data_IF_121630790327
#
_entry.id   IF_121630790327
#
_cell.length_a   1.000
_cell.length_b   1.000
_cell.length_c   1.000
_cell.angle_alpha   90.00
_cell.angle_beta   90.00
_cell.angle_gamma   90.00
#
_symmetry.space_group_name_H-M   'P 1'
#
loop_
_entity.id
_entity.type
_entity.pdbx_description
1 polymer ?
#
# COMPACT_ATOMS: atom_id res chain seq x y z
N UNK A 1 -51.09 -12.62 -108.16
CA UNK A 1 -50.47 -14.47 -107.26
C UNK A 1 -49.41 -13.91 -106.10
N UNK A 2 -49.67 -14.59 -104.56
CA UNK A 2 -49.93 -13.77 -103.46
C UNK A 2 -48.63 -14.12 -102.91
N UNK A 3 -48.56 -13.04 -101.83
CA UNK A 3 -47.57 -13.61 -100.34
C UNK A 3 -46.66 -13.89 -99.44
N UNK A 4 -45.83 -12.81 -99.43
CA UNK A 4 -44.69 -12.20 -98.41
C UNK A 4 -44.61 -11.50 -97.97
N UNK A 5 -45.40 -11.11 -97.12
CA UNK A 5 -45.33 -10.10 -96.01
C UNK A 5 -46.13 -10.45 -94.47
N UNK A 6 -46.41 -11.63 -94.61
CA UNK A 6 -46.75 -12.42 -93.33
C UNK A 6 -45.67 -13.27 -92.33
N UNK A 7 -44.43 -13.52 -92.52
CA UNK A 7 -43.82 -14.49 -91.74
C UNK A 7 -42.70 -13.74 -90.75
N UNK A 8 -42.74 -11.77 -91.15
CA UNK A 8 -41.94 -11.88 -89.90
C UNK A 8 -42.52 -11.08 -88.72
N UNK A 9 -43.94 -10.69 -88.81
CA UNK A 9 -44.48 -10.42 -86.95
C UNK A 9 -44.77 -11.34 -86.36
N UNK A 10 -44.90 -12.86 -86.99
CA UNK A 10 -44.90 -13.99 -85.60
C UNK A 10 -43.65 -14.41 -85.01
N UNK A 11 -42.33 -13.50 -85.08
CA UNK A 11 -41.43 -13.86 -84.45
C UNK A 11 -41.49 -12.80 -83.39
N UNK A 12 -41.57 -11.69 -83.49
CA UNK A 12 -41.80 -10.14 -82.51
C UNK A 12 -42.61 -10.46 -81.58
N UNK A 13 -43.66 -11.14 -81.14
CA UNK A 13 -44.63 -11.56 -80.22
C UNK A 13 -43.94 -12.56 -79.56
N UNK A 14 -43.14 -13.68 -79.94
CA UNK A 14 -43.06 -14.89 -78.92
C UNK A 14 -41.94 -14.53 -77.70
N UNK A 15 -41.16 -13.07 -78.27
CA UNK A 15 -40.32 -12.83 -76.64
C UNK A 15 -40.95 -12.02 -75.81
N UNK A 16 -41.89 -11.30 -75.66
CA UNK A 16 -42.96 -10.58 -75.13
C UNK A 16 -43.76 -11.64 -73.76
N UNK A 17 -43.93 -12.60 -74.17
CA UNK A 17 -45.18 -13.36 -73.14
C UNK A 17 -44.32 -14.54 -71.92
N UNK A 18 -42.57 -14.41 -71.94
CA UNK A 18 -41.87 -15.37 -71.24
C UNK A 18 -41.59 -14.31 -69.75
N UNK A 19 -41.58 -12.90 -69.74
CA UNK A 19 -41.58 -11.85 -68.57
C UNK A 19 -42.16 -11.90 -66.99
N UNK A 20 -43.67 -12.45 -67.60
CA UNK A 20 -44.59 -12.32 -66.26
C UNK A 20 -43.87 -13.44 -65.17
N UNK A 21 -43.24 -14.60 -65.96
CA UNK A 21 -42.54 -15.92 -64.99
C UNK A 21 -41.85 -15.38 -64.40
N UNK A 22 -40.79 -15.03 -65.07
CA UNK A 22 -39.60 -14.68 -64.32
C UNK A 22 -39.52 -13.41 -63.22
N UNK A 23 -40.54 -13.08 -63.75
CA UNK A 23 -40.50 -11.93 -62.40
C UNK A 23 -41.33 -12.36 -60.97
N UNK A 24 -41.97 -13.27 -61.18
CA UNK A 24 -42.64 -13.80 -60.04
C UNK A 24 -41.63 -14.79 -59.05
N UNK A 25 -41.12 -15.33 -59.84
CA UNK A 25 -39.40 -15.78 -59.75
C UNK A 25 -38.48 -15.36 -59.26
N UNK A 26 -38.12 -14.19 -59.81
CA UNK A 26 -37.55 -13.10 -58.94
C UNK A 26 -38.06 -12.50 -57.53
N UNK A 27 -38.88 -11.95 -57.48
CA UNK A 27 -39.87 -11.67 -56.15
C UNK A 27 -39.99 -12.85 -55.23
N UNK A 28 -39.57 -14.28 -55.18
CA UNK A 28 -39.52 -15.07 -54.74
C UNK A 28 -38.60 -15.18 -53.84
N UNK A 29 -37.64 -15.07 -54.84
CA UNK A 29 -36.28 -15.34 -54.21
C UNK A 29 -35.69 -14.17 -53.44
N UNK A 30 -36.10 -12.67 -53.63
CA UNK A 30 -36.09 -11.48 -52.75
C UNK A 30 -36.65 -11.62 -51.41
N UNK A 31 -37.95 -12.05 -51.34
CA UNK A 31 -38.60 -12.55 -49.99
C UNK A 31 -38.00 -13.61 -49.42
N UNK A 32 -37.52 -14.91 -50.06
CA UNK A 32 -36.38 -15.77 -49.15
C UNK A 32 -35.41 -15.33 -48.40
N UNK A 33 -34.47 -14.36 -49.26
CA UNK A 33 -33.87 -13.77 -48.91
C UNK A 33 -33.84 -12.63 -47.52
N UNK A 34 -34.76 -11.85 -47.83
CA UNK A 34 -35.24 -10.85 -46.85
C UNK A 34 -35.36 -11.81 -45.81
N UNK A 35 -36.70 -12.91 -45.49
CA UNK A 35 -36.52 -13.90 -44.60
C UNK A 35 -35.15 -14.74 -44.15
N UNK A 36 -34.20 -14.76 -44.78
CA UNK A 36 -33.05 -15.25 -43.79
C UNK A 36 -32.62 -14.76 -43.41
N UNK A 37 -32.26 -13.71 -44.53
CA UNK A 37 -31.32 -12.21 -43.33
C UNK A 37 -32.10 -11.76 -41.79
N UNK A 38 -33.43 -11.92 -42.52
CA UNK A 38 -34.48 -11.20 -40.85
C UNK A 38 -34.32 -12.43 -39.80
N UNK A 39 -34.04 -13.83 -39.98
CA UNK A 39 -33.35 -14.99 -38.89
C UNK A 39 -32.27 -14.42 -38.67
N UNK A 40 -31.37 -14.40 -39.58
CA UNK A 40 -30.06 -14.19 -38.93
C UNK A 40 -29.56 -12.71 -38.21
N UNK A 41 -30.15 -12.16 -38.29
CA UNK A 41 -30.05 -10.42 -37.52
C UNK A 41 -30.91 -10.69 -36.12
N UNK A 42 -31.86 -11.67 -36.64
CA UNK A 42 -32.21 -12.35 -34.81
C UNK A 42 -31.17 -13.04 -33.91
N UNK A 43 -30.93 -14.22 -34.77
CA UNK A 43 -29.81 -14.56 -34.28
C UNK A 43 -28.69 -13.91 -33.60
N UNK A 44 -28.21 -12.99 -34.36
CA UNK A 44 -27.03 -12.61 -33.83
C UNK A 44 -27.29 -10.84 -32.95
N UNK A 45 -28.88 -11.16 -32.33
CA UNK A 45 -29.15 -10.07 -31.26
C UNK A 45 -29.53 -10.74 -30.34
N UNK A 46 -30.01 -11.87 -30.15
CA UNK A 46 -29.89 -12.91 -29.28
C UNK A 46 -28.50 -13.82 -28.44
N UNK A 47 -27.81 -13.55 -29.67
CA UNK A 47 -26.48 -13.94 -29.08
C UNK A 47 -25.79 -12.66 -28.77
N UNK A 48 -26.18 -11.37 -29.28
CA UNK A 48 -25.41 -10.44 -28.45
C UNK A 48 -25.89 -10.36 -27.22
N UNK A 49 -27.56 -10.54 -26.88
CA UNK A 49 -28.06 -9.97 -25.23
C UNK A 49 -27.13 -11.57 -24.25
N UNK A 50 -27.45 -12.32 -25.02
CA UNK A 50 -26.80 -13.42 -24.26
C UNK A 50 -24.98 -13.15 -23.46
N UNK A 51 -24.27 -12.89 -24.22
CA UNK A 51 -23.03 -12.76 -24.44
C UNK A 51 -22.65 -11.12 -23.16
N UNK A 52 -23.86 -10.28 -23.62
CA UNK A 52 -23.80 -9.10 -22.52
C UNK A 52 -24.18 -9.23 -21.16
N UNK A 53 -25.20 -9.77 -21.12
CA UNK A 53 -25.76 -10.64 -19.69
C UNK A 53 -24.51 -11.42 -18.80
N UNK A 54 -24.03 -12.25 -20.05
CA UNK A 54 -22.73 -13.32 -19.35
C UNK A 54 -21.67 -12.33 -18.98
N UNK A 55 -21.22 -11.54 -19.66
CA UNK A 55 -20.44 -10.48 -19.13
C UNK A 55 -21.06 -9.65 -18.18
N UNK A 56 -21.33 -9.10 -17.73
CA UNK A 56 -22.28 -8.71 -16.67
C UNK A 56 -22.27 -9.26 -15.24
N UNK A 57 -22.94 -10.48 -15.52
CA UNK A 57 -22.92 -11.54 -14.41
C UNK A 57 -21.56 -11.97 -14.05
N UNK A 58 -20.22 -12.12 -15.13
CA UNK A 58 -18.59 -12.43 -14.56
C UNK A 58 -18.56 -11.26 -14.02
N UNK A 59 -18.56 -10.03 -14.63
CA UNK A 59 -18.04 -8.93 -13.55
C UNK A 59 -18.48 -8.59 -12.49
N UNK A 60 -20.22 -8.74 -11.90
CA UNK A 60 -21.04 -9.04 -11.00
C UNK A 60 -20.32 -9.97 -9.98
N UNK A 61 -19.69 -11.60 -10.21
CA UNK A 61 -19.07 -12.18 -9.28
C UNK A 61 -17.14 -11.82 -9.20
N UNK A 62 -16.93 -11.81 -10.26
CA UNK A 62 -15.38 -10.96 -9.71
C UNK A 62 -15.26 -9.47 -8.97
N UNK A 63 -16.09 -8.82 -8.97
CA UNK A 63 -16.15 -7.60 -7.94
C UNK A 63 -17.07 -8.14 -6.71
N UNK A 64 -17.72 -9.39 -6.85
CA UNK A 64 -17.65 -9.78 -5.23
C UNK A 64 -16.84 -10.76 -4.74
N UNK A 65 -16.02 -11.45 -5.92
CA UNK A 65 -14.16 -11.83 -5.16
C UNK A 65 -13.31 -10.75 -4.67
N UNK A 66 -13.47 -9.55 -5.03
CA UNK A 66 -12.68 -8.45 -4.61
C UNK A 66 -13.04 -7.82 -3.56
N UNK A 67 -14.02 -7.69 -3.07
CA UNK A 67 -14.60 -7.07 -1.85
C UNK A 67 -14.86 -7.67 -1.16
N UNK A 68 -14.79 -9.50 -1.42
CA UNK A 68 -14.89 -10.47 -0.05
C UNK A 68 -13.08 -10.69 0.18
N UNK A 69 -12.27 -10.60 -0.94
CA UNK A 69 -11.12 -10.63 0.15
C UNK A 69 -10.96 -9.15 0.46
N UNK A 70 -11.42 -8.03 0.09
CA UNK A 70 -11.02 -6.63 0.83
C UNK A 70 -11.58 -6.54 2.29
N UNK A 71 -12.19 -7.07 2.35
CA UNK A 71 -13.05 -7.44 3.74
C UNK A 71 -12.52 -8.53 4.45
N UNK A 72 -12.47 -9.35 4.19
CA UNK A 72 -10.97 -10.63 4.89
C UNK A 72 -10.10 -9.67 5.39
N UNK A 73 -8.62 -8.94 4.33
CA UNK A 73 -7.76 -8.51 4.69
C UNK A 73 -7.97 -7.75 5.81
N UNK A 74 -9.67 -6.91 5.57
CA UNK A 74 -9.62 -5.63 6.70
C UNK A 74 -9.69 -6.29 7.93
N UNK A 75 -10.62 -7.34 7.84
CA UNK A 75 -10.76 -8.29 9.27
C UNK A 75 -9.45 -8.52 10.02
N UNK A 76 -8.84 -9.20 8.95
CA UNK A 76 -7.36 -9.78 9.83
C UNK A 76 -6.69 -8.46 10.06
N UNK A 77 -6.39 -7.54 9.26
CA UNK A 77 -5.41 -6.44 10.02
C UNK A 77 -6.28 -5.93 11.10
N UNK A 78 -7.56 -5.53 11.44
CA UNK A 78 -8.41 -5.15 12.49
C UNK A 78 -8.42 -6.26 13.64
N UNK A 79 -8.17 -7.77 13.53
CA UNK A 79 -8.19 -8.13 14.35
C UNK A 79 -6.79 -8.42 15.00
N UNK A 80 -5.52 -8.19 14.46
CA UNK A 80 -4.19 -8.01 14.46
C UNK A 80 -3.99 -7.16 15.00
N UNK A 81 -4.45 -6.21 15.24
CA UNK A 81 -4.09 -4.63 15.82
C UNK A 81 -5.04 -4.89 17.06
N UNK A 82 -6.27 -5.44 17.44
CA UNK A 82 -6.71 -5.55 18.63
C UNK A 82 -6.17 -6.53 19.40
N UNK A 83 -5.69 -7.74 19.13
CA UNK A 83 -4.45 -8.34 19.57
C UNK A 83 -2.92 -7.40 19.69
N UNK A 84 -2.48 -6.91 19.19
CA UNK A 84 -1.38 -6.22 19.56
C UNK A 84 -1.69 -5.44 20.76
N UNK A 85 -2.85 -4.55 20.63
CA UNK A 85 -3.45 -3.34 21.36
C UNK A 85 -3.79 -4.24 22.83
N UNK A 86 -4.49 -5.45 23.03
CA UNK A 86 -4.30 -6.38 24.37
C UNK A 86 -3.17 -6.74 24.80
N UNK A 87 -2.07 -7.27 24.05
CA UNK A 87 -0.96 -7.59 24.33
C UNK A 87 0.23 -6.36 24.89
N UNK A 88 0.00 -5.51 24.61
CA UNK A 88 0.40 -3.88 25.03
C UNK A 88 0.12 -3.48 26.38
N UNK A 89 -1.23 -3.64 26.62
CA UNK A 89 -1.99 -3.35 28.09
C UNK A 89 -1.80 -5.04 29.05
N UNK A 90 -1.67 -5.88 28.77
CA UNK A 90 -1.30 -6.92 29.39
C UNK A 90 0.24 -6.81 29.86
N UNK A 91 1.20 -6.25 28.88
CA UNK A 91 2.39 -6.22 29.57
C UNK A 91 2.33 -5.25 30.16
N UNK A 92 1.66 -3.70 29.89
CA UNK A 92 2.21 -2.50 31.07
C UNK A 92 1.88 -3.11 32.06
N UNK A 93 0.38 -3.19 32.02
CA UNK A 93 -0.46 -3.31 33.54
C UNK A 93 0.24 -4.56 34.50
N UNK A 94 0.44 -5.88 33.81
CA UNK A 94 0.51 -7.13 34.43
C UNK A 94 2.16 -6.82 34.69
N UNK A 95 2.82 -6.97 33.87
CA UNK A 95 4.15 -7.47 34.02
C UNK A 95 5.12 -5.85 34.22
N UNK A 96 4.34 -4.79 34.17
CA UNK A 96 4.90 -3.29 34.50
C UNK A 96 5.09 -3.36 35.86
N UNK A 97 3.40 -3.23 36.44
CA UNK A 97 3.41 -3.24 37.63
C UNK A 97 4.51 -4.73 38.67
N UNK A 98 3.89 -5.52 38.37
CA UNK A 98 4.86 -6.21 39.16
C UNK A 98 6.79 -6.02 39.46
N UNK A 99 7.14 -5.24 38.04
CA UNK A 99 8.24 -5.28 38.34
C UNK A 99 8.49 -3.60 39.17
N UNK A 100 6.80 -2.78 39.14
CA UNK A 100 7.63 -2.03 40.38
C UNK A 100 6.89 -2.39 41.62
N UNK A 101 6.35 -3.16 41.54
CA UNK A 101 6.31 -4.02 43.08
C UNK A 101 7.44 -4.31 43.24
N UNK A 102 8.66 -5.17 42.69
CA UNK A 102 9.68 -5.98 43.06
C UNK A 102 10.87 -4.90 43.29
N UNK A 103 10.60 -3.35 42.56
CA UNK A 103 11.41 -2.12 42.96
C UNK A 103 11.16 -2.09 44.18
N UNK A 104 10.09 -1.89 44.39
CA UNK A 104 9.53 -1.07 45.90
C UNK A 104 10.22 -1.82 46.83
N UNK A 105 10.06 -3.27 46.50
CA UNK A 105 10.62 -4.29 47.66
C UNK A 105 11.89 -4.46 47.66
N UNK A 106 12.97 -4.00 46.95
CA UNK A 106 14.08 -3.62 46.86
C UNK A 106 14.85 -2.68 47.13
N UNK A 107 14.05 -1.52 47.56
CA UNK A 107 13.97 -0.10 48.11
C UNK A 107 14.17 -0.53 49.29
N UNK A 108 13.17 -0.98 49.83
CA UNK A 108 12.92 -1.14 51.03
C UNK A 108 13.56 -2.09 51.86
N UNK A 109 13.82 -3.31 51.16
CA UNK A 109 15.56 -3.88 51.75
C UNK A 109 16.65 -3.04 52.15
N UNK A 110 16.80 -2.31 51.16
CA UNK A 110 18.06 -1.31 50.94
C UNK A 110 18.24 -0.52 52.32
N UNK A 111 17.04 0.44 52.77
CA UNK A 111 16.83 1.14 53.40
C UNK A 111 16.61 0.49 54.71
N UNK A 112 16.73 -0.88 55.03
CA UNK A 112 16.59 -1.57 56.35
C UNK A 112 17.38 -2.08 56.72
N UNK A 113 17.98 -2.69 55.62
CA UNK A 113 19.62 -3.66 55.98
C UNK A 113 20.25 -2.73 54.61
N UNK A 114 21.21 -1.54 55.20
CA UNK A 114 22.22 -0.83 54.10
C UNK A 114 23.49 -1.58 53.63
N UNK A 115 24.06 -2.72 54.65
CA UNK A 115 24.95 -3.61 54.47
C UNK A 115 25.11 -4.36 53.28
N UNK A 116 23.53 -4.60 53.25
CA UNK A 116 23.36 -5.72 51.37
C UNK A 116 23.05 -5.12 50.27
N UNK A 117 23.12 -3.75 50.22
CA UNK A 117 23.03 -2.82 49.44
C UNK A 117 23.87 -2.92 48.30
N UNK A 118 25.31 -3.48 48.06
CA UNK A 118 26.31 -4.14 47.22
C UNK A 118 25.47 -5.48 46.65
N UNK A 119 25.03 -6.03 47.48
CA UNK A 119 24.61 -7.62 46.99
C UNK A 119 23.46 -7.05 45.90
N UNK A 120 22.45 -6.02 46.57
CA UNK A 120 21.04 -5.96 46.04
C UNK A 120 21.40 -4.96 44.47
N UNK A 121 22.60 -4.19 44.61
CA UNK A 121 22.51 -3.18 43.59
C UNK A 121 22.38 -3.85 42.16
N UNK A 122 23.23 -4.93 41.85
CA UNK A 122 23.35 -5.60 40.69
C UNK A 122 21.51 -6.23 40.12
N UNK A 123 20.84 -6.99 41.53
CA UNK A 123 19.68 -7.25 41.13
C UNK A 123 18.62 -6.13 40.78
N UNK A 124 18.32 -5.06 41.46
CA UNK A 124 17.66 -3.85 41.36
C UNK A 124 18.18 -2.69 40.12
N UNK A 125 19.57 -3.56 39.40
CA UNK A 125 19.69 -2.48 37.86
C UNK A 125 19.30 -3.68 36.97
N UNK A 126 19.45 -5.03 37.13
CA UNK A 126 18.60 -5.47 36.30
C UNK A 126 17.18 -5.65 36.01
N UNK A 127 16.33 -5.08 37.42
CA UNK A 127 15.07 -5.29 37.00
C UNK A 127 14.79 -3.89 36.03
N UNK A 128 15.29 -2.77 36.74
CA UNK A 128 15.30 -1.74 35.85
C UNK A 128 15.28 -2.14 34.58
N UNK A 129 16.40 -2.53 33.80
CA UNK A 129 16.45 -2.63 32.86
C UNK A 129 15.63 -3.93 31.95
N UNK A 130 14.79 -4.45 32.25
CA UNK A 130 13.72 -5.17 32.50
C UNK A 130 12.70 -4.59 32.16
N UNK A 131 12.54 -3.57 33.41
CA UNK A 131 11.05 -2.62 33.36
C UNK A 131 11.03 -1.80 31.73
N UNK A 132 12.32 -1.46 32.06
CA UNK A 132 12.33 -0.41 30.21
C UNK A 132 12.35 -1.25 29.18
N UNK A 133 12.73 -2.15 29.09
CA UNK A 133 12.33 -3.60 28.00
C UNK A 133 11.16 -3.69 27.85
N UNK A 134 10.30 -4.02 28.91
CA UNK A 134 8.87 -4.12 28.97
C UNK A 134 7.95 -2.57 28.18
N UNK A 135 8.94 -1.70 28.60
CA UNK A 135 8.10 -0.58 28.34
C UNK A 135 8.31 -0.31 27.16
N UNK A 136 9.56 -0.51 26.48
CA UNK A 136 9.90 -0.36 25.39
C UNK A 136 8.91 -1.54 24.25
N UNK A 137 9.07 -2.32 24.73
CA UNK A 137 8.07 -3.03 23.85
C UNK A 137 6.35 -3.16 23.52
N UNK A 138 6.04 -2.77 24.94
CA UNK A 138 4.56 -2.33 25.25
C UNK A 138 4.50 -0.83 24.37
N UNK A 139 5.51 0.13 24.37
CA UNK A 139 5.43 1.40 23.66
C UNK A 139 5.40 0.87 22.06
N UNK A 140 6.06 0.30 21.94
CA UNK A 140 6.47 -0.30 20.17
C UNK A 140 4.95 -0.67 19.22
N UNK A 141 4.55 -1.83 20.71
CA UNK A 141 3.08 -2.14 19.75
C UNK A 141 1.91 -1.06 19.98
N UNK A 142 2.14 -0.68 20.84
CA UNK A 142 1.40 0.81 20.66
C UNK A 142 1.50 1.82 19.53
N UNK A 143 2.47 1.74 19.01
CA UNK A 143 3.12 2.71 18.62
C UNK A 143 2.17 2.16 16.74
N UNK A 144 2.36 1.39 16.72
CA UNK A 144 1.69 0.35 15.38
C UNK A 144 0.11 1.17 15.39
N UNK A 145 -0.74 1.51 16.50
CA UNK A 145 -1.85 1.56 16.52
C UNK A 145 -1.81 3.30 16.44
N UNK A 146 -0.81 4.27 16.89
CA UNK A 146 -0.68 5.54 17.17
C UNK A 146 -0.38 5.65 15.54
N UNK A 147 0.38 4.97 14.57
CA UNK A 147 0.61 5.25 13.57
C UNK A 147 -0.85 5.41 12.33
N UNK A 148 -1.72 4.98 12.81
CA UNK A 148 -3.18 4.76 12.21
C UNK A 148 -3.79 6.14 12.61
N UNK A 149 -3.55 6.40 13.55
CA UNK A 149 -4.27 7.92 14.20
C UNK A 149 -3.48 9.10 13.57
N UNK A 150 -2.35 9.35 14.01
CA UNK A 150 -1.27 10.15 14.01
C UNK A 150 0.25 9.90 13.31
N UNK A 151 0.75 10.19 12.26
CA UNK A 151 1.62 9.69 11.89
C UNK A 151 2.63 10.42 12.36
N UNK A 152 2.36 12.35 12.34
CA UNK A 152 3.37 13.03 13.23
C UNK A 152 3.90 13.12 14.68
N UNK A 153 3.04 12.45 14.96
CA UNK A 153 2.87 12.03 17.01
C UNK A 153 3.90 11.41 17.14
N UNK A 154 3.72 9.71 15.80
CA UNK A 154 4.13 8.96 16.48
C UNK A 154 5.84 9.01 16.51
N UNK A 155 6.37 9.79 15.01
CA UNK A 155 7.71 10.23 14.53
C UNK A 155 8.36 10.99 16.19
N UNK A 156 7.42 11.89 16.39
CA UNK A 156 7.75 12.87 17.38
C UNK A 156 7.99 12.22 18.74
N UNK A 157 7.28 11.32 18.79
CA UNK A 157 7.25 10.14 20.41
C UNK A 157 8.63 9.63 20.27
N UNK A 158 8.77 9.05 19.40
CA UNK A 158 9.98 8.14 18.96
C UNK A 158 11.29 9.44 18.84
N UNK A 159 11.59 10.29 18.27
CA UNK A 159 12.35 11.04 18.08
C UNK A 159 12.80 11.85 19.74
N UNK A 160 11.71 11.68 20.76
CA UNK A 160 11.57 12.31 22.32
C UNK A 160 12.11 11.33 23.08
N UNK A 161 11.90 10.00 22.63
CA UNK A 161 12.72 9.01 23.40
C UNK A 161 13.74 8.76 23.11
N UNK A 162 14.49 8.75 21.90
CA UNK A 162 15.83 8.33 21.18
C UNK A 162 16.88 9.82 22.19
N UNK A 163 15.87 10.94 21.76
CA UNK A 163 17.19 12.28 22.48
C UNK A 163 16.85 11.98 24.10
N UNK A 164 16.54 10.95 24.77
CA UNK A 164 17.09 10.62 26.24
C UNK A 164 18.25 9.68 26.81
N UNK A 165 18.60 8.86 25.24
CA UNK A 165 19.70 8.10 25.27
C UNK A 165 20.90 8.82 24.53
N UNK A 166 21.99 9.63 25.35
CA UNK A 166 22.95 9.73 24.89
C UNK A 166 23.41 9.60 24.06
N UNK A 167 24.07 10.24 22.69
CA UNK A 167 24.70 9.91 21.42
C UNK A 167 24.43 10.55 20.64
N UNK A 168 23.25 11.10 20.10
CA UNK A 168 22.96 11.56 18.67
C UNK A 168 21.97 12.33 19.03
N UNK A 169 21.51 13.08 18.39
CA UNK A 169 20.65 14.34 18.64
C UNK A 169 19.56 14.34 17.36
N UNK A 170 18.60 14.03 17.48
CA UNK A 170 17.12 14.02 16.85
C UNK A 170 16.48 15.62 16.95
N UNK A 171 16.21 16.33 15.56
CA UNK A 171 15.44 17.22 15.40
C UNK A 171 14.36 17.18 14.25
N UNK A 172 12.55 17.46 15.36
CA UNK A 172 11.90 17.68 13.86
C UNK A 172 11.03 18.35 13.82
N UNK A 173 11.15 18.72 12.25
CA UNK A 173 10.24 19.67 11.83
C UNK A 173 9.27 19.77 10.97
N UNK A 174 8.14 19.75 11.61
CA UNK A 174 6.82 19.32 11.01
C UNK A 174 5.52 20.10 11.02
N UNK A 175 4.16 20.43 10.36
CA UNK A 175 3.39 21.09 10.72
C UNK A 175 2.72 20.59 11.62
N UNK A 176 2.10 22.11 12.61
CA UNK A 176 1.18 21.03 13.39
C UNK A 176 -0.40 21.06 12.90
N UNK A 177 -0.33 20.48 11.93
CA UNK A 177 -1.63 20.52 11.48
C UNK A 177 -1.77 18.72 11.04
N UNK A 178 -2.70 17.86 11.67
CA UNK A 178 -2.47 16.20 11.08
C UNK A 178 -2.29 16.18 9.54
N UNK A 179 -1.81 14.85 9.68
CA UNK A 179 -1.15 14.95 7.79
C UNK A 179 -2.78 14.12 6.83
N UNK A 180 -3.25 14.50 6.27
CA UNK A 180 -4.21 13.94 5.47
C UNK A 180 -3.68 12.92 4.38
N UNK A 181 -2.79 11.89 4.98
CA UNK A 181 -3.05 10.94 3.77
C UNK A 181 -4.26 9.51 4.09
N UNK A 182 -3.89 8.74 3.50
CA UNK A 182 -4.62 7.20 3.46
C UNK A 182 -3.55 6.59 4.74
N UNK A 183 -3.93 6.07 5.50
CA UNK A 183 -4.16 5.18 6.57
C UNK A 183 -2.73 3.74 6.18
N UNK A 184 -2.95 3.65 5.29
CA UNK A 184 -1.95 2.09 5.10
C UNK A 184 -0.62 3.23 4.11
N UNK A 185 -0.64 4.45 3.82
CA UNK A 185 0.15 5.54 3.52
C UNK A 185 1.59 5.47 4.24
N UNK A 186 0.32 5.80 5.73
CA UNK A 186 1.06 6.59 6.89
C UNK A 186 2.02 5.44 7.39
N UNK A 187 1.19 3.96 7.74
CA UNK A 187 1.80 2.91 8.03
C UNK A 187 2.96 2.67 7.17
N UNK A 188 3.52 2.73 6.10
CA UNK A 188 4.02 2.80 4.96
C UNK A 188 5.52 3.20 5.19
N UNK A 189 4.98 5.09 5.53
CA UNK A 189 5.86 5.95 5.50
C UNK A 189 6.95 5.77 6.68
N UNK A 190 5.95 5.38 8.04
CA UNK A 190 6.33 5.30 9.33
C UNK A 190 7.38 4.34 9.67
N UNK A 191 6.97 2.96 8.56
CA UNK A 191 8.10 2.33 8.81
C UNK A 191 9.26 2.10 8.09
N UNK A 192 9.58 3.22 7.27
CA UNK A 192 10.28 3.53 6.17
C UNK A 192 11.09 4.21 7.26
N UNK A 193 10.32 5.38 7.73
CA UNK A 193 11.34 6.27 8.90
C UNK A 193 11.80 5.49 9.77
N UNK A 194 11.35 4.08 10.57
CA UNK A 194 12.11 3.49 11.50
C UNK A 194 13.38 2.75 10.97
N UNK A 195 13.02 2.64 9.78
CA UNK A 195 14.25 1.69 8.85
C UNK A 195 15.48 2.88 8.79
N UNK A 196 15.29 3.99 8.33
CA UNK A 196 16.10 4.85 8.25
C UNK A 196 16.73 5.67 9.60
N UNK A 197 16.03 5.15 10.75
CA UNK A 197 16.45 6.10 11.70
C UNK A 197 17.44 4.55 12.66
N UNK A 198 17.21 3.57 12.35
CA UNK A 198 18.18 2.53 12.90
C UNK A 198 19.07 1.97 11.82
N UNK A 199 19.23 2.82 10.64
CA UNK A 199 20.61 2.66 9.97
C UNK A 199 21.30 3.56 10.03
N UNK A 200 20.91 4.69 10.33
CA UNK A 200 21.47 6.23 11.17
C UNK A 200 22.43 5.51 12.74
N UNK A 201 21.57 4.90 13.20
CA UNK A 201 21.78 4.74 15.02
C UNK A 201 22.93 3.51 14.39
N UNK A 202 22.66 2.40 13.76
CA UNK A 202 23.75 1.65 13.58
C UNK A 202 25.34 1.82 12.96
N UNK A 203 24.96 2.40 11.64
CA UNK A 203 25.87 3.00 10.74
C UNK A 203 26.31 4.11 10.51
N UNK A 204 25.84 5.02 10.81
CA UNK A 204 25.92 6.67 10.59
C UNK A 204 27.24 7.34 11.45
N UNK A 205 27.20 6.72 12.34
CA UNK A 205 27.42 7.74 13.69
C UNK A 205 27.94 9.36 13.73
N UNK A 206 26.48 9.32 13.53
CA UNK A 206 25.77 10.38 13.53
C UNK A 206 25.59 11.50 15.17
N UNK A 207 26.26 12.65 15.22
CA UNK A 207 26.04 13.49 15.85
C UNK A 207 24.44 13.93 15.79
N UNK A 208 23.90 14.61 14.85
CA UNK A 208 22.94 15.38 13.91
C UNK A 208 22.21 14.69 13.31
N UNK A 209 20.73 14.63 13.52
CA UNK A 209 19.99 13.80 12.30
C UNK A 209 18.95 15.51 12.61
N UNK A 210 18.06 15.33 11.42
CA UNK A 210 17.14 16.39 11.06
C UNK A 210 16.20 15.68 10.19
N UNK A 211 15.06 15.59 10.54
CA UNK A 211 13.39 15.81 9.77
C UNK A 211 12.77 16.33 9.63
N UNK A 212 12.52 16.11 8.44
CA UNK A 212 11.95 17.79 7.59
C UNK A 212 10.40 16.60 7.18
N UNK A 213 9.28 17.24 7.92
CA UNK A 213 7.78 17.01 7.13
C UNK A 213 7.46 17.83 6.70
N UNK A 214 7.13 18.01 5.40
CA UNK A 214 5.87 18.99 4.50
C UNK A 214 4.61 17.84 3.80
N UNK A 215 3.51 18.48 3.93
CA UNK A 215 2.28 17.98 3.98
C UNK A 215 1.69 18.43 2.24
N UNK A 216 1.83 19.56 1.63
CA UNK A 216 1.57 19.89 0.44
C UNK A 216 2.59 20.46 -0.75
N UNK A 217 2.83 19.46 -1.60
CA UNK A 217 3.05 17.78 -1.35
C UNK A 217 3.95 17.03 -0.63
N UNK A 218 3.10 16.30 -0.19
CA UNK A 218 3.86 15.46 1.45
C UNK A 218 5.27 15.09 0.78
N UNK A 219 6.14 15.42 1.39
CA UNK A 219 7.75 15.46 1.50
C UNK A 219 7.87 15.16 3.04
N UNK A 220 9.15 14.02 3.10
CA UNK A 220 9.60 13.38 4.23
C UNK A 220 11.13 13.38 3.85
N UNK A 221 11.87 14.33 4.60
CA UNK A 221 13.40 14.42 4.47
C UNK A 221 14.20 14.14 5.62
N UNK A 222 15.10 13.01 5.98
CA UNK A 222 15.72 12.68 6.96
C UNK A 222 17.35 12.89 6.40
N UNK A 223 18.06 13.65 7.16
CA UNK A 223 19.34 13.50 6.80
C UNK A 223 20.06 13.69 8.04
N UNK A 224 21.58 13.16 8.22
CA UNK A 224 21.83 13.32 9.50
C UNK A 224 24.04 13.50 8.98
N UNK A 225 24.18 14.05 9.76
CA UNK A 225 25.89 13.97 9.54
C UNK A 225 27.17 13.16 9.60
N UNK A 226 26.21 11.96 9.27
CA UNK A 226 27.18 10.96 9.70
C UNK A 226 28.51 10.54 8.85
N UNK A 227 29.26 9.20 9.33
CA UNK A 227 30.26 9.22 8.09
C UNK A 227 29.73 8.87 6.56
N UNK A 228 28.41 8.87 6.44
CA UNK A 228 28.02 8.73 5.56
C UNK A 228 28.28 6.93 4.47
N UNK A 229 28.05 6.77 2.82
CA UNK A 229 28.31 5.74 2.29
C UNK A 229 28.57 5.88 0.93
N UNK A 230 29.25 5.21 0.77
CA UNK A 230 28.85 5.19 -1.41
C UNK A 230 27.94 4.30 -1.85
N UNK A 231 26.65 5.05 -2.61
CA UNK A 231 25.73 4.15 -2.82
C UNK A 231 25.77 3.41 -3.84
N UNK A 232 26.89 3.56 -4.78
CA UNK A 232 27.36 2.40 -6.01
C UNK A 232 27.47 1.33 -5.45
N UNK A 233 28.54 1.06 -3.81
CA UNK A 233 29.33 0.26 -3.67
C UNK A 233 28.05 -0.19 -2.45
N UNK A 234 27.17 0.42 -2.05
CA UNK A 234 26.09 -0.68 -1.37
C UNK A 234 24.67 -1.11 -2.22
N UNK A 235 24.68 -0.61 -3.21
CA UNK A 235 23.80 -1.13 -4.36
C UNK A 235 24.24 -2.50 -4.87
N UNK A 236 25.57 -2.59 -5.07
CA UNK A 236 26.21 -3.73 -5.35
C UNK A 236 26.41 -5.15 -4.45
N UNK A 237 26.54 -4.37 -3.45
CA UNK A 237 26.39 -5.59 -2.11
C UNK A 237 24.72 -5.62 -1.87
N UNK A 238 23.96 -5.49 -2.18
CA UNK A 238 22.48 -5.77 -1.86
C UNK A 238 21.98 -5.30 -0.63
N UNK A 239 22.24 -4.20 0.10
CA UNK A 239 22.11 -4.46 1.42
C UNK A 239 20.16 -3.66 1.10
N UNK A 240 19.93 -5.23 2.46
CA UNK A 240 18.89 -5.63 1.96
C UNK A 240 17.60 -4.12 2.32
N UNK A 241 18.40 -3.16 3.43
CA UNK A 241 17.87 -2.08 3.83
C UNK A 241 17.61 -0.81 2.93
N UNK A 242 18.28 -0.85 2.64
CA UNK A 242 18.04 0.45 0.96
C UNK A 242 17.05 -0.56 0.04
N UNK A 243 16.98 -1.38 -0.55
CA UNK A 243 15.88 -2.33 -1.57
C UNK A 243 14.43 -2.07 -0.98
N UNK A 244 15.05 -2.27 0.25
CA UNK A 244 13.41 -2.29 1.29
C UNK A 244 12.82 -0.87 1.37
N UNK A 245 13.66 0.17 1.52
CA UNK A 245 12.65 1.69 1.18
C UNK A 245 12.48 1.82 -0.61
N UNK A 246 12.97 1.18 -1.35
CA UNK A 246 12.80 1.59 -2.65
C UNK A 246 11.49 1.09 -2.53
N UNK A 247 11.72 -0.31 -2.63
CA UNK A 247 10.25 -1.47 -2.50
C UNK A 247 9.17 -0.77 -2.24
N UNK A 248 9.34 -0.11 -1.01
CA UNK A 248 7.94 0.03 0.00
C UNK A 248 7.51 1.53 -0.32
N UNK A 249 8.78 2.28 -1.04
CA UNK A 249 8.35 3.92 -1.56
C UNK A 249 7.52 3.19 -3.12
N UNK A 250 8.07 2.27 -3.76
CA UNK A 250 7.19 2.36 -4.68
C UNK A 250 5.83 1.88 -4.86
N UNK A 251 5.56 0.74 -3.90
CA UNK A 251 4.46 0.28 -3.37
C UNK A 251 3.73 1.26 -2.66
N UNK A 252 3.09 2.71 -2.18
CA UNK A 252 2.33 3.38 -2.52
C UNK A 252 2.85 4.46 -3.02
N UNK A 253 3.57 4.41 -4.64
CA UNK A 253 3.47 4.98 -5.69
C UNK A 253 3.99 6.77 -5.36
N UNK A 254 4.95 6.45 -4.35
CA UNK A 254 6.22 7.55 -4.18
C UNK A 254 7.54 7.36 -4.32
N UNK A 255 8.36 8.35 -5.22
CA UNK A 255 9.71 8.66 -5.34
C UNK A 255 10.27 9.21 -4.22
N UNK A 256 11.57 8.31 -4.06
CA UNK A 256 12.11 8.05 -2.88
C UNK A 256 14.09 8.54 -3.97
N UNK A 257 14.65 9.55 -3.14
CA UNK A 257 16.25 9.98 -3.15
C UNK A 257 17.11 9.62 -1.95
N UNK A 258 18.27 9.36 -2.68
CA UNK A 258 19.18 8.58 -1.64
C UNK A 258 20.21 9.40 -1.70
N UNK A 259 20.68 10.37 -1.10
CA UNK A 259 22.15 11.37 -1.16
C UNK A 259 23.19 10.87 -0.61
N UNK A 260 24.34 10.10 -0.42
CA UNK A 260 25.21 9.93 0.38
C UNK A 260 26.04 10.10 0.06
N UNK A 261 27.63 10.42 0.71
CA UNK A 261 29.12 10.16 0.34
C UNK A 261 29.67 9.96 1.66
N UNK A 262 31.07 9.61 1.38
CA UNK A 262 32.17 9.13 2.42
C UNK A 262 32.22 10.09 2.90
N UNK A 263 31.99 10.70 4.32
CA UNK A 263 32.25 11.84 5.15
C UNK A 263 31.59 12.87 5.11
N UNK A 264 30.22 12.66 4.39
CA UNK A 264 29.45 13.66 4.39
C UNK A 264 27.72 13.78 4.80
N UNK A 265 28.05 12.12 5.31
CA UNK A 265 26.33 11.89 5.62
C UNK A 265 25.80 11.59 5.09
N UNK A 266 23.99 11.15 5.00
CA UNK A 266 23.05 10.49 4.56
C UNK A 266 21.66 11.86 4.40
N UNK A 267 21.34 11.85 3.37
CA UNK A 267 20.05 12.49 2.81
C UNK A 267 18.94 11.64 2.32
N UNK A 268 18.06 11.39 2.75
CA UNK A 268 17.07 10.74 1.99
C UNK A 268 15.66 11.43 1.90
N UNK A 269 15.06 11.76 0.83
CA UNK A 269 13.97 12.26 0.74
C UNK A 269 12.86 10.91 0.05
N UNK A 270 11.78 11.63 0.39
CA UNK A 270 10.46 10.91 0.51
C UNK A 270 9.53 11.70 -0.46
N UNK A 271 9.26 11.80 -1.18
CA UNK A 271 8.32 13.05 -2.23
C UNK A 271 6.88 11.75 -2.85
N UNK A 272 5.74 12.69 -2.43
CA UNK A 272 4.40 11.94 -3.22
C UNK A 272 4.29 12.61 -4.33
N UNK A 273 3.68 11.48 -5.34
CA UNK A 273 3.82 12.17 -6.65
C UNK A 273 3.09 13.71 -7.00
N UNK A 274 3.78 14.46 -7.62
CA UNK A 274 3.07 15.37 -8.46
C UNK A 274 1.80 14.85 -9.37
N UNK A 275 0.45 15.26 -8.33
CA UNK A 275 -0.57 15.32 -9.33
C UNK A 275 -1.06 16.51 -9.53
N UNK A 276 -0.50 16.71 -10.61
CA UNK A 276 -0.96 17.89 -11.51
C UNK A 276 -2.77 18.23 -12.14
#
# INVERSE_FOLDING_TARGET
MPTSSTMCLSIFISTASEKPVMDKVAFGIVIGLLFVTLIMAFCVLLIRLYFTKIKAYTAQLYQKDIDFQKTLNTTIVETQEQVLNNISQDLHDDAGQQLTYINLQLEHIKLDAPELMPLLQPVSQSVAELSESIRSISHALNNQLITQQDLLKAIENDMQRLNKNKGTQFKVSAPTHPIALPTEHKIVIYRMFQEIVNNILKHAKAGNVQIDIATRPFLMRVSDNGKGFDPAVASQQQSMGLQNLIARAALIGYAISIVSAPGEGTVITLTAPNHQ
#
